data_IF_965705613221
#
_entry.id   IF_965705613221
#
_cell.length_a   1.000
_cell.length_b   1.000
_cell.length_c   1.000
_cell.angle_alpha   90.00
_cell.angle_beta   90.00
_cell.angle_gamma   90.00
#
_symmetry.space_group_name_H-M   'P 1'
#
loop_
_entity.id
_entity.type
_entity.pdbx_description
1 polymer ?
#
# COMPACT_ATOMS: atom_id res chain seq x y z
N UNK A 1 -34.71 -8.63 9.57
CA UNK A 1 -33.98 -9.82 10.32
C UNK A 1 -32.81 -8.87 11.19
N UNK A 2 -32.54 -9.73 11.98
CA UNK A 2 -31.21 -8.82 12.31
C UNK A 2 -29.73 -9.98 11.96
N UNK A 3 -29.15 -9.10 10.72
CA UNK A 3 -28.16 -9.68 10.36
C UNK A 3 -26.94 -9.59 11.41
N UNK A 4 -26.20 -10.88 11.30
CA UNK A 4 -25.03 -11.43 12.08
C UNK A 4 -24.03 -10.72 11.70
N UNK A 5 -23.48 -9.51 11.72
CA UNK A 5 -22.35 -8.93 11.17
C UNK A 5 -21.02 -9.74 12.40
N UNK A 6 -20.74 -10.15 11.88
CA UNK A 6 -19.07 -10.91 12.18
C UNK A 6 -17.76 -10.36 11.36
N UNK A 7 -16.76 -9.95 11.81
CA UNK A 7 -15.46 -9.82 11.05
C UNK A 7 -14.72 -11.61 10.73
N UNK A 8 -14.67 -11.81 9.61
CA UNK A 8 -14.30 -13.25 9.24
C UNK A 8 -12.95 -12.53 8.42
N UNK A 9 -11.82 -13.00 8.38
CA UNK A 9 -10.70 -12.52 8.17
C UNK A 9 -10.63 -13.43 6.54
N UNK A 10 -11.05 -13.24 5.25
CA UNK A 10 -10.34 -14.08 4.12
C UNK A 10 -10.88 -12.34 3.47
N UNK A 11 -9.61 -12.57 2.71
CA UNK A 11 -9.32 -11.14 1.55
C UNK A 11 -10.41 -11.11 0.18
N UNK A 12 -11.24 -10.34 0.50
CA UNK A 12 -12.34 -10.30 -0.74
C UNK A 12 -11.70 -9.09 -1.42
N UNK A 13 -10.65 -9.58 -2.94
CA UNK A 13 -10.05 -8.57 -3.21
C UNK A 13 -11.49 -7.95 -4.12
N UNK A 14 -11.26 -6.13 -3.63
CA UNK A 14 -12.04 -5.29 -4.04
C UNK A 14 -11.60 -4.75 -5.93
N UNK A 15 -11.48 -5.62 -6.73
CA UNK A 15 -11.17 -5.65 -8.17
C UNK A 15 -11.81 -4.38 -8.81
N UNK A 16 -12.51 -3.64 -8.10
CA UNK A 16 -13.70 -2.58 -8.94
C UNK A 16 -12.25 -1.41 -9.13
N UNK A 17 -11.03 -1.11 -9.15
CA UNK A 17 -10.01 -0.52 -9.40
C UNK A 17 -9.92 -0.94 -10.93
N UNK A 18 -9.98 -2.41 -11.55
CA UNK A 18 -9.48 -2.82 -12.70
C UNK A 18 -10.46 -2.27 -13.87
N UNK A 19 -11.70 -2.57 -13.73
CA UNK A 19 -12.83 -2.14 -14.48
C UNK A 19 -12.79 -0.70 -15.00
N UNK A 20 -12.66 -0.20 -14.21
CA UNK A 20 -12.81 1.35 -14.92
C UNK A 20 -11.75 1.93 -16.11
N UNK A 21 -10.39 0.71 -16.33
CA UNK A 21 -9.68 1.34 -17.04
C UNK A 21 -10.31 1.14 -19.09
N UNK A 22 -10.79 0.29 -19.24
CA UNK A 22 -10.99 -0.09 -20.70
C UNK A 22 -11.75 0.63 -21.21
N UNK A 23 -12.93 1.58 -20.15
CA UNK A 23 -14.20 2.48 -20.78
C UNK A 23 -13.96 3.93 -21.53
N UNK A 24 -13.49 3.05 -22.93
CA UNK A 24 -14.22 4.39 -23.82
C UNK A 24 -13.03 5.50 -24.35
N UNK A 25 -12.00 5.65 -24.80
CA UNK A 25 -11.53 7.34 -25.86
C UNK A 25 -11.70 6.53 -27.33
N UNK A 26 -12.91 7.76 -27.77
CA UNK A 26 -13.07 8.05 -29.36
C UNK A 26 -14.00 8.81 -29.38
N UNK A 27 -13.93 9.94 -30.39
CA UNK A 27 -15.16 10.64 -30.74
C UNK A 27 -15.32 11.70 -29.81
N UNK A 28 -14.86 13.31 -30.36
CA UNK A 28 -15.25 14.25 -30.97
C UNK A 28 -16.39 14.22 -31.80
N UNK A 29 -16.78 15.86 -32.27
CA UNK A 29 -17.89 16.49 -32.34
C UNK A 29 -18.31 17.67 -32.30
N UNK A 30 -17.85 18.90 -31.88
CA UNK A 30 -17.57 20.06 -31.91
C UNK A 30 -19.16 20.71 -32.27
N UNK A 31 -19.72 21.73 -31.00
CA UNK A 31 -20.44 23.42 -31.67
C UNK A 31 -20.73 23.62 -29.64
N UNK A 32 -20.79 24.58 -29.72
CA UNK A 32 -21.00 26.57 -30.33
C UNK A 32 -21.58 27.06 -29.93
N UNK A 33 -21.12 28.35 -29.44
CA UNK A 33 -21.52 29.58 -29.25
C UNK A 33 -22.27 30.06 -27.55
N UNK A 34 -22.05 30.68 -27.43
CA UNK A 34 -22.58 32.22 -26.98
C UNK A 34 -23.66 32.55 -25.57
N UNK A 35 -23.59 33.12 -24.72
CA UNK A 35 -22.86 34.75 -24.40
C UNK A 35 -23.24 34.76 -22.88
N UNK A 36 -23.29 35.89 -22.12
CA UNK A 36 -22.24 37.08 -22.09
C UNK A 36 -22.06 37.57 -20.68
N UNK A 37 -21.62 39.03 -20.48
CA UNK A 37 -22.33 40.09 -19.59
C UNK A 37 -21.44 39.83 -18.48
N UNK A 38 -21.10 40.50 -17.07
CA UNK A 38 -20.38 42.18 -16.78
C UNK A 38 -19.61 42.38 -16.21
N UNK A 39 -18.22 43.18 -16.42
CA UNK A 39 -17.99 44.08 -15.87
C UNK A 39 -18.34 44.16 -14.06
N UNK A 40 -17.38 45.08 -13.86
CA UNK A 40 -16.29 46.22 -13.72
C UNK A 40 -15.28 46.20 -12.75
N UNK A 41 -14.01 46.51 -12.45
CA UNK A 41 -13.35 47.79 -12.59
C UNK A 41 -13.66 48.70 -11.18
N UNK A 42 -12.91 49.50 -10.49
CA UNK A 42 -11.54 49.73 -10.61
C UNK A 42 -10.67 50.58 -9.80
N UNK A 43 -9.41 50.89 -10.03
CA UNK A 43 -8.82 51.94 -8.59
C UNK A 43 -8.14 51.22 -7.33
N UNK A 44 -6.61 51.12 -7.07
CA UNK A 44 -5.52 51.94 -6.99
C UNK A 44 -5.36 52.89 -5.58
N UNK A 45 -4.49 53.06 -5.45
CA UNK A 45 -3.20 53.10 -5.77
C UNK A 45 -1.96 53.42 -4.43
N UNK A 46 -0.71 53.54 -4.34
CA UNK A 46 0.09 54.53 -5.30
C UNK A 46 1.74 54.49 -5.07
N UNK A 47 2.60 54.40 -5.94
CA UNK A 47 4.18 55.42 -5.66
C UNK A 47 4.85 55.23 -4.42
N UNK A 48 6.29 55.04 -4.57
CA UNK A 48 7.43 56.06 -4.24
C UNK A 48 8.69 55.31 -4.51
N UNK A 49 9.74 55.48 -5.42
CA UNK A 49 11.32 55.34 -5.13
C UNK A 49 11.75 57.03 -4.64
N UNK A 50 12.69 56.69 -4.18
CA UNK A 50 14.45 57.23 -5.02
C UNK A 50 15.87 55.87 -4.69
N UNK A 51 16.47 56.42 -6.05
CA UNK A 51 17.58 57.25 -6.07
C UNK A 51 18.28 57.11 -4.81
N UNK A 52 19.74 57.20 -5.21
CA UNK A 52 20.74 57.34 -5.75
C UNK A 52 22.29 57.41 -5.28
N UNK A 53 22.82 56.66 -6.56
CA UNK A 53 24.55 57.19 -6.80
C UNK A 53 25.36 56.39 -6.02
N UNK A 54 26.50 55.97 -6.93
CA UNK A 54 27.91 56.52 -6.61
C UNK A 54 28.83 55.40 -5.77
N UNK A 55 30.48 55.31 -5.84
CA UNK A 55 31.68 55.84 -7.03
C UNK A 55 33.09 55.29 -6.99
N UNK A 56 33.86 54.68 -7.47
CA UNK A 56 35.25 55.14 -7.48
C UNK A 56 36.16 53.99 -6.69
N UNK A 57 36.79 53.29 -7.00
CA UNK A 57 38.30 53.83 -7.93
C UNK A 57 39.55 52.85 -7.63
N UNK A 58 40.67 52.63 -8.44
CA UNK A 58 42.01 51.91 -8.21
C UNK A 58 42.17 50.74 -9.46
N UNK A 59 42.26 50.58 -10.01
CA UNK A 59 44.21 50.66 -10.36
C UNK A 59 45.01 50.23 -9.12
N UNK A 60 46.30 49.59 -9.58
CA UNK A 60 47.05 49.30 -10.84
C UNK A 60 47.79 47.77 -10.89
N UNK A 61 48.37 47.85 -11.82
CA UNK A 61 49.62 46.67 -12.33
C UNK A 61 49.94 45.54 -12.41
N UNK A 62 50.53 45.11 -13.69
CA UNK A 62 51.55 44.19 -14.15
C UNK A 62 51.43 42.45 -13.91
N UNK A 63 51.07 42.07 -14.71
CA UNK A 63 51.42 40.85 -15.74
C UNK A 63 53.42 39.93 -15.40
N UNK A 64 52.90 38.44 -15.32
CA UNK A 64 53.45 37.55 -16.27
C UNK A 64 53.92 36.66 -14.93
N UNK A 65 53.42 35.50 -15.69
CA UNK A 65 54.23 34.24 -16.09
C UNK A 65 54.53 32.83 -14.91
N UNK A 66 54.80 31.64 -15.51
CA UNK A 66 54.41 30.41 -14.89
C UNK A 66 55.40 29.37 -14.19
N UNK A 67 54.41 29.61 -12.93
CA UNK A 67 54.42 27.46 -12.87
C UNK A 67 54.35 26.70 -11.98
N UNK A 68 54.03 25.31 -12.10
CA UNK A 68 54.04 24.14 -11.55
C UNK A 68 52.38 24.29 -10.73
N UNK A 69 51.74 23.02 -10.82
CA UNK A 69 50.59 22.66 -10.10
C UNK A 69 50.98 22.14 -8.50
N UNK A 70 50.35 21.26 -7.61
CA UNK A 70 50.13 21.00 -6.96
C UNK A 70 48.37 20.32 -6.40
N UNK A 71 48.37 19.04 -5.80
CA UNK A 71 46.97 18.51 -5.57
C UNK A 71 46.53 19.35 -4.31
N UNK A 72 45.39 20.19 -4.85
CA UNK A 72 43.96 20.48 -3.46
C UNK A 72 43.95 18.92 -3.18
N UNK A 73 44.20 18.82 -2.09
CA UNK A 73 42.99 17.64 -1.24
C UNK A 73 41.93 17.97 -1.15
N UNK A 74 40.77 18.25 -1.47
CA UNK A 74 39.62 19.03 -1.37
C UNK A 74 38.43 17.56 -0.75
N UNK A 75 38.91 18.11 0.83
CA UNK A 75 38.07 17.67 2.32
C UNK A 75 36.89 18.55 1.90
N UNK A 76 35.80 17.55 0.68
CA UNK A 76 34.62 18.24 0.70
C UNK A 76 33.76 17.84 2.06
N UNK A 77 33.57 18.61 2.99
CA UNK A 77 33.01 18.42 4.06
C UNK A 77 31.43 18.49 3.54
N UNK A 78 30.70 17.51 3.95
CA UNK A 78 29.02 17.64 2.92
C UNK A 78 28.34 18.28 3.89
N UNK A 79 27.69 19.99 3.24
CA UNK A 79 27.11 20.36 3.44
C UNK A 79 25.56 19.49 3.62
N UNK A 80 24.92 18.68 4.78
CA UNK A 80 24.09 18.25 4.89
C UNK A 80 22.54 18.77 4.73
N UNK A 81 22.78 20.04 5.00
CA UNK A 81 21.98 20.96 5.06
C UNK A 81 21.71 21.33 3.76
N UNK A 82 22.48 21.59 2.70
CA UNK A 82 22.45 21.43 1.10
C UNK A 82 21.90 20.58 0.48
N UNK A 83 21.43 19.23 1.23
CA UNK A 83 21.20 17.81 0.55
C UNK A 83 19.17 17.58 1.44
N UNK A 84 19.46 18.14 1.85
CA UNK A 84 17.88 18.76 2.45
C UNK A 84 17.18 19.29 1.42
N UNK A 85 17.44 20.47 0.45
CA UNK A 85 16.42 21.18 -0.16
C UNK A 85 16.66 20.40 -1.36
N UNK A 86 17.30 18.85 -1.81
CA UNK A 86 16.79 17.88 -2.91
C UNK A 86 16.40 16.92 -2.40
N UNK A 87 15.23 17.00 -1.65
CA UNK A 87 13.77 15.99 -1.52
C UNK A 87 12.72 16.45 -1.76
N UNK A 88 12.67 15.62 -2.63
CA UNK A 88 11.01 15.84 -3.80
C UNK A 88 10.07 15.27 -3.20
N UNK A 89 10.27 13.73 -2.81
CA UNK A 89 9.28 13.32 -2.03
C UNK A 89 9.46 12.73 -0.80
N UNK A 90 8.91 12.96 0.10
CA UNK A 90 8.57 12.30 1.77
C UNK A 90 7.36 11.00 1.44
N UNK A 91 7.95 9.87 1.52
CA UNK A 91 6.95 8.94 2.12
C UNK A 91 7.01 8.50 3.70
N UNK A 92 5.67 8.87 4.07
CA UNK A 92 5.53 8.55 5.30
C UNK A 92 4.92 7.28 5.36
N UNK A 93 5.48 5.47 5.78
CA UNK A 93 5.14 4.27 6.02
C UNK A 93 4.70 4.09 4.40
N UNK A 94 2.78 3.72 3.86
CA UNK A 94 2.08 3.79 3.29
C UNK A 94 1.59 5.18 2.29
N UNK A 95 1.93 6.10 2.63
CA UNK A 95 1.76 7.71 1.97
C UNK A 95 2.95 7.95 1.53
N UNK A 96 3.34 8.03 0.31
CA UNK A 96 4.35 8.56 -0.73
C UNK A 96 3.69 10.13 -1.31
N UNK A 97 4.25 11.53 -0.75
CA UNK A 97 3.65 12.21 -0.65
C UNK A 97 4.83 13.09 -1.37
N UNK A 98 4.63 14.10 -2.33
CA UNK A 98 5.69 15.15 -2.57
C UNK A 98 6.18 16.41 -1.48
N UNK A 99 6.75 16.75 -1.29
CA UNK A 99 7.19 17.87 -0.38
C UNK A 99 6.15 19.48 -0.06
N UNK A 100 5.85 19.70 -1.27
CA UNK A 100 5.34 20.66 -1.13
C UNK A 100 3.71 20.67 -0.86
N UNK A 101 3.62 19.56 -0.61
CA UNK A 101 1.66 18.80 -0.45
C UNK A 101 1.88 19.37 1.23
N UNK A 102 2.85 18.67 1.71
CA UNK A 102 3.34 18.71 3.36
C UNK A 102 2.98 20.10 3.40
N UNK A 103 2.66 20.25 4.96
CA UNK A 103 2.64 21.72 5.35
C UNK A 103 4.79 21.80 5.89
N UNK A 104 4.94 23.24 5.22
CA UNK A 104 6.43 23.63 5.01
C UNK A 104 7.14 23.79 6.46
N UNK A 105 6.23 24.02 7.22
CA UNK A 105 6.91 24.07 8.75
C UNK A 105 7.27 22.57 9.16
N UNK A 106 6.26 21.44 9.34
CA UNK A 106 6.29 20.17 9.27
C UNK A 106 7.53 19.76 8.41
N UNK A 107 7.21 19.69 7.40
CA UNK A 107 8.32 19.00 6.58
C UNK A 107 9.46 19.78 6.73
N UNK A 108 9.89 20.64 6.79
CA UNK A 108 11.32 21.07 7.13
C UNK A 108 11.70 20.59 8.71
N UNK A 109 10.69 20.89 9.86
CA UNK A 109 10.94 19.97 11.11
C UNK A 109 11.28 18.51 11.02
N UNK A 110 10.81 17.86 10.02
CA UNK A 110 10.90 16.20 10.12
C UNK A 110 12.46 15.84 9.16
N UNK A 111 12.79 16.76 8.31
CA UNK A 111 13.79 16.88 7.40
C UNK A 111 15.30 17.48 8.83
N UNK A 112 14.80 18.34 9.40
CA UNK A 112 15.95 18.59 10.39
C UNK A 112 15.86 17.70 11.40
N UNK A 113 15.16 17.06 11.62
CA UNK A 113 15.35 16.17 12.82
C UNK A 113 15.55 14.79 11.83
N UNK A 114 15.61 14.34 10.96
CA UNK A 114 16.48 12.88 10.29
C UNK A 114 17.76 12.92 9.50
N UNK A 115 17.99 14.42 9.32
CA UNK A 115 19.96 14.41 9.07
C UNK A 115 20.54 15.15 10.30
N UNK A 116 20.04 15.09 11.32
CA UNK A 116 20.78 16.27 12.75
C UNK A 116 20.04 14.99 14.00
N UNK A 117 20.16 14.21 13.90
CA UNK A 117 19.69 12.92 15.25
C UNK A 117 20.71 13.32 16.05
N UNK A 118 20.66 13.41 17.33
CA UNK A 118 21.14 13.38 18.65
C UNK A 118 22.13 12.40 19.05
N UNK A 119 23.49 13.06 18.53
CA UNK A 119 24.92 11.99 18.87
C UNK A 119 24.79 11.48 20.87
N UNK A 120 24.18 12.06 21.22
CA UNK A 120 24.56 11.91 22.72
C UNK A 120 23.42 10.68 22.83
N UNK A 121 22.30 10.17 21.87
CA UNK A 121 21.16 9.59 22.12
C UNK A 121 21.34 8.33 21.32
N UNK A 122 22.72 8.09 20.79
CA UNK A 122 23.26 6.52 20.20
C UNK A 122 23.22 5.69 20.69
N UNK A 123 22.43 4.48 21.06
CA UNK A 123 22.11 3.27 21.45
C UNK A 123 22.80 1.57 20.67
N UNK A 124 23.10 0.93 21.26
CA UNK A 124 23.64 -0.33 21.03
C UNK A 124 22.89 -1.47 22.01
N UNK A 125 22.36 -2.38 20.82
CA UNK A 125 22.07 -3.53 21.60
C UNK A 125 20.23 -3.75 21.58
N UNK A 126 19.85 -2.66 21.66
CA UNK A 126 18.52 -2.14 20.70
C UNK A 126 18.32 -3.25 19.97
N UNK A 127 17.42 -4.21 20.00
CA UNK A 127 16.94 -4.72 18.56
C UNK A 127 15.62 -4.38 18.40
N UNK A 128 16.16 -4.36 16.48
CA UNK A 128 14.31 -3.58 16.07
C UNK A 128 13.12 -4.63 16.71
N UNK A 129 12.00 -4.03 16.80
CA UNK A 129 10.67 -4.35 16.85
C UNK A 129 10.28 -5.33 15.81
N UNK A 130 9.26 -6.15 15.37
CA UNK A 130 8.51 -6.96 14.89
C UNK A 130 7.56 -5.64 13.94
N UNK A 131 7.22 -4.72 14.62
CA UNK A 131 6.16 -3.72 14.18
C UNK A 131 7.83 -2.17 14.07
N UNK A 132 7.30 -1.71 13.52
CA UNK A 132 7.53 -0.54 12.74
C UNK A 132 7.00 0.42 11.94
N UNK A 133 7.53 1.66 12.47
CA UNK A 133 7.18 3.18 11.50
C UNK A 133 8.03 3.15 10.09
N UNK A 134 8.05 3.35 9.18
CA UNK A 134 9.09 3.62 7.55
C UNK A 134 9.04 5.06 7.27
N UNK A 135 9.61 5.91 7.22
CA UNK A 135 9.75 7.01 6.47
C UNK A 135 11.43 7.34 5.84
N UNK A 136 11.25 6.93 4.61
CA UNK A 136 11.76 7.09 3.09
C UNK A 136 11.89 8.35 2.60
N UNK A 137 12.89 9.24 2.07
CA UNK A 137 13.13 10.49 1.75
C UNK A 137 13.43 9.90 0.17
N UNK A 138 12.81 10.96 -0.79
CA UNK A 138 13.36 10.53 -2.67
C UNK A 138 13.87 12.00 -2.99
N UNK A 139 15.36 12.02 -3.16
CA UNK A 139 15.91 12.78 -3.83
C UNK A 139 15.80 13.03 -5.53
N UNK A 140 16.03 14.44 -5.28
CA UNK A 140 16.02 14.78 -7.38
C UNK A 140 17.04 13.85 -7.83
N UNK A 141 18.07 13.26 -7.65
CA UNK A 141 18.81 12.42 -8.44
C UNK A 141 18.51 11.15 -8.31
N UNK A 142 17.26 10.66 -7.81
CA UNK A 142 17.26 9.05 -7.95
C UNK A 142 17.34 8.59 -6.36
N UNK A 143 18.32 9.07 -4.93
CA UNK A 143 18.45 8.29 -4.77
C UNK A 143 17.62 8.33 -3.17
N UNK A 144 17.86 7.07 -2.07
CA UNK A 144 16.96 7.34 -1.72
C UNK A 144 17.49 6.96 0.07
N UNK A 145 16.48 7.63 0.70
CA UNK A 145 16.68 7.56 2.17
C UNK A 145 16.01 6.58 3.27
N UNK A 146 16.03 5.74 3.42
CA UNK A 146 15.22 5.34 4.60
C UNK A 146 15.13 5.39 5.71
N UNK A 147 14.43 5.36 7.06
CA UNK A 147 14.73 5.80 8.46
C UNK A 147 13.44 5.01 9.02
N UNK A 148 13.82 4.00 10.08
CA UNK A 148 12.57 3.12 10.72
C UNK A 148 12.76 3.40 12.29
N UNK A 149 11.38 3.48 12.57
CA UNK A 149 11.07 3.68 14.33
C UNK A 149 10.71 3.06 14.28
N UNK A 150 11.18 2.19 15.86
CA UNK A 150 10.60 1.13 16.68
C UNK A 150 10.19 2.10 18.12
N UNK A 151 8.94 1.31 18.59
CA UNK A 151 8.39 1.72 19.95
C UNK A 151 8.79 0.29 20.84
N UNK A 152 9.88 0.61 21.85
CA UNK A 152 10.29 -0.78 22.76
C UNK A 152 10.68 -0.24 23.98
N UNK A 153 9.72 -0.88 24.72
CA UNK A 153 9.38 -1.26 26.12
C UNK A 153 9.22 0.11 26.86
N UNK A 154 8.46 1.41 26.39
CA UNK A 154 8.04 2.55 26.50
C UNK A 154 8.59 3.64 26.40
N UNK A 155 9.50 3.42 24.91
CA UNK A 155 10.76 4.02 24.51
C UNK A 155 10.54 4.41 22.78
N UNK A 156 10.92 5.18 22.07
CA UNK A 156 10.78 5.93 20.94
C UNK A 156 12.36 5.45 19.81
N UNK A 157 12.51 4.77 19.17
CA UNK A 157 14.03 4.65 18.57
C UNK A 157 13.73 4.74 17.24
N UNK A 158 14.95 5.29 16.76
CA UNK A 158 15.10 5.45 15.15
C UNK A 158 16.50 5.00 14.82
N UNK A 159 16.19 4.35 13.57
CA UNK A 159 16.98 3.75 12.92
C UNK A 159 17.83 4.40 11.47
N UNK A 160 19.04 4.77 11.12
CA UNK A 160 19.09 5.64 9.85
C UNK A 160 19.69 4.51 8.73
N UNK A 161 20.44 4.93 7.73
CA UNK A 161 20.54 4.42 6.44
C UNK A 161 21.79 3.65 6.95
N UNK A 162 22.43 3.87 7.47
CA UNK A 162 23.60 3.13 7.88
C UNK A 162 23.35 2.19 8.68
N UNK A 163 22.52 1.94 9.30
CA UNK A 163 22.27 0.77 10.47
C UNK A 163 22.68 1.43 12.26
N UNK A 164 22.69 2.93 12.52
CA UNK A 164 22.87 3.41 13.42
C UNK A 164 21.79 3.90 14.01
N UNK A 165 21.81 3.81 15.57
CA UNK A 165 20.57 3.44 16.16
C UNK A 165 20.30 4.99 17.24
N UNK A 166 19.81 5.58 17.25
CA UNK A 166 19.43 6.56 18.31
C UNK A 166 18.24 6.55 19.26
N UNK A 167 17.98 6.82 20.22
CA UNK A 167 16.76 7.25 21.16
C UNK A 167 16.02 8.42 21.06
N UNK A 168 15.39 8.26 22.04
CA UNK A 168 14.36 9.80 21.80
C UNK A 168 13.66 10.36 20.31
N UNK A 169 13.28 9.29 19.83
CA UNK A 169 12.51 9.24 18.18
C UNK A 169 10.94 9.74 18.22
N UNK A 170 10.60 10.06 19.75
CA UNK A 170 9.48 10.23 20.14
C UNK A 170 8.17 11.40 19.31
N UNK A 171 9.78 12.54 18.05
CA UNK A 171 9.25 13.11 17.72
C UNK A 171 8.48 12.65 16.39
N UNK A 172 8.05 11.00 15.92
CA UNK A 172 7.85 10.58 15.02
C UNK A 172 5.98 10.58 14.95
N UNK A 173 6.00 10.70 16.36
CA UNK A 173 4.14 10.58 16.92
C UNK A 173 3.10 11.76 15.99
N UNK A 174 4.55 13.41 15.87
CA UNK A 174 3.69 14.00 15.55
C UNK A 174 3.59 13.98 13.83
N UNK A 175 3.92 12.76 13.14
CA UNK A 175 3.68 12.45 11.32
C UNK A 175 2.91 11.71 11.24
N UNK A 176 2.98 10.45 12.46
CA UNK A 176 1.77 9.28 12.50
C UNK A 176 0.40 9.32 12.68
N UNK A 177 -0.21 9.15 11.71
CA UNK A 177 -1.67 9.04 11.79
C UNK A 177 -2.28 8.26 13.17
N UNK A 178 -2.17 8.57 14.43
CA UNK A 178 -3.00 8.32 15.30
C UNK A 178 -2.10 7.06 16.69
N UNK A 179 -2.70 7.09 17.32
CA UNK A 179 -1.92 6.23 18.11
C UNK A 179 -0.95 4.94 17.52
N UNK A 180 0.16 4.55 16.94
CA UNK A 180 0.97 3.79 17.01
C UNK A 180 1.13 2.59 18.17
N UNK A 181 1.04 3.52 19.07
CA UNK A 181 1.16 2.41 20.42
C UNK A 181 0.08 1.67 20.98
N UNK A 182 -1.38 1.85 20.00
CA UNK A 182 -2.02 0.94 20.48
C UNK A 182 -2.53 0.57 18.91
N UNK A 183 -1.53 0.54 18.34
CA UNK A 183 -1.67 -0.80 17.32
C UNK A 183 -1.06 -2.13 17.56
N UNK A 184 -0.58 -2.50 18.83
CA UNK A 184 -0.78 -3.96 19.58
C UNK A 184 -1.94 -4.45 19.06
N UNK A 185 -3.16 -3.84 19.48
CA UNK A 185 -4.49 -4.53 19.18
C UNK A 185 -5.36 -4.50 18.13
N UNK A 186 -4.88 -3.75 16.94
CA UNK A 186 -5.36 -3.52 15.77
C UNK A 186 -5.27 -4.47 14.73
N UNK A 187 -6.85 -5.30 14.53
CA UNK A 187 -6.56 -5.94 13.22
C UNK A 187 -6.78 -5.64 11.97
N UNK A 188 -5.94 -5.35 11.37
CA UNK A 188 -5.51 -4.21 10.11
C UNK A 188 -6.30 -5.11 9.01
N UNK A 189 -6.88 -3.81 8.00
CA UNK A 189 -7.31 -4.00 6.39
C UNK A 189 -7.92 -5.36 6.18
N UNK A 190 -8.01 -6.19 6.88
CA UNK A 190 -9.04 -7.61 6.58
C UNK A 190 -10.64 -7.24 6.27
N UNK A 191 -11.04 -7.63 4.94
CA UNK A 191 -12.50 -7.36 4.87
C UNK A 191 -13.26 -8.14 5.33
N UNK A 192 -14.75 -7.65 5.99
CA UNK A 192 -15.19 -8.56 6.11
C UNK A 192 -16.40 -9.47 5.17
N UNK A 193 -16.29 -10.69 5.55
CA UNK A 193 -16.76 -11.74 4.85
C UNK A 193 -18.25 -11.73 6.24
N UNK A 194 -19.67 -11.12 6.17
CA UNK A 194 -20.47 -11.11 6.37
C UNK A 194 -21.20 -12.48 6.40
N UNK A 195 -20.88 -13.60 7.94
CA UNK A 195 -21.73 -14.65 7.98
C UNK A 195 -22.66 -14.78 8.40
N UNK A 196 -23.82 -14.37 7.74
CA UNK A 196 -25.43 -14.43 8.07
C UNK A 196 -26.10 -15.32 7.77
N UNK A 197 -27.08 -15.57 8.06
CA UNK A 197 -27.95 -16.71 8.15
C UNK A 197 -27.82 -17.60 6.20
N UNK A 198 -28.00 -16.46 5.39
CA UNK A 198 -28.16 -16.60 3.91
C UNK A 198 -27.04 -17.37 3.26
N UNK A 199 -25.57 -16.50 3.67
CA UNK A 199 -24.43 -17.15 3.36
C UNK A 199 -24.08 -18.69 4.32
N UNK A 200 -25.30 -18.82 5.38
CA UNK A 200 -24.57 -20.53 6.50
C UNK A 200 -25.77 -21.06 5.22
N UNK A 201 -26.57 -21.02 4.78
CA UNK A 201 -27.57 -21.44 3.93
C UNK A 201 -27.18 -21.99 2.70
N UNK A 202 -25.69 -21.04 2.25
CA UNK A 202 -25.05 -21.92 0.66
C UNK A 202 -24.15 -23.00 1.47
N UNK A 203 -23.77 -22.50 2.76
CA UNK A 203 -22.02 -23.33 3.14
C UNK A 203 -23.18 -24.99 2.84
N UNK A 204 -24.20 -25.04 3.55
CA UNK A 204 -25.10 -26.66 3.12
C UNK A 204 -25.03 -27.26 2.27
N UNK A 205 -24.78 -26.44 1.06
CA UNK A 205 -24.83 -27.17 -0.15
C UNK A 205 -23.35 -27.81 -0.15
N UNK A 206 -22.29 -27.88 0.17
CA UNK A 206 -20.97 -27.80 -0.12
C UNK A 206 -20.53 -28.38 1.14
N UNK A 207 -19.18 -29.61 0.60
CA UNK A 207 -19.04 -30.59 1.78
C UNK A 207 -17.20 -30.12 2.10
N UNK A 208 -16.63 -29.27 1.51
CA UNK A 208 -15.35 -28.68 1.55
C UNK A 208 -15.58 -26.77 0.90
N UNK A 209 -14.75 -25.70 1.36
CA UNK A 209 -14.67 -24.95 0.69
C UNK A 209 -13.86 -24.42 -0.41
N UNK A 210 -13.81 -25.07 -1.82
CA UNK A 210 -13.34 -24.90 -2.91
C UNK A 210 -13.50 -24.14 -3.71
N UNK A 211 -13.15 -24.26 -5.13
CA UNK A 211 -13.25 -23.45 -6.08
C UNK A 211 -14.41 -23.19 -6.45
N UNK A 212 -15.89 -24.39 -5.97
CA UNK A 212 -17.72 -24.22 -6.56
C UNK A 212 -18.15 -23.93 -5.33
N UNK A 213 -17.69 -23.91 -4.25
CA UNK A 213 -17.73 -23.31 -3.18
C UNK A 213 -18.10 -21.55 -3.30
N UNK A 214 -16.75 -20.60 -3.54
CA UNK A 214 -16.34 -19.51 -3.69
C UNK A 214 -17.01 -19.10 -4.96
N UNK A 215 -16.74 -20.00 -6.10
CA UNK A 215 -17.54 -19.48 -7.00
C UNK A 215 -18.91 -19.10 -7.09
N UNK A 216 -20.01 -19.86 -6.53
CA UNK A 216 -21.55 -20.06 -6.14
C UNK A 216 -21.02 -19.09 -5.01
N UNK A 217 -20.90 -18.07 -4.02
CA UNK A 217 -20.87 -18.02 -3.04
C UNK A 217 -20.76 -16.25 -3.87
N UNK A 218 -19.54 -16.26 -3.81
CA UNK A 218 -19.24 -14.44 -4.85
C UNK A 218 -20.81 -14.18 -5.80
N UNK A 219 -21.16 -15.58 -6.96
CA UNK A 219 -22.28 -15.29 -7.78
C UNK A 219 -23.27 -14.64 -7.30
N UNK A 220 -23.94 -16.00 -5.89
CA UNK A 220 -25.22 -15.38 -5.16
C UNK A 220 -25.07 -13.90 -4.81
N UNK A 221 -23.96 -13.68 -3.81
CA UNK A 221 -23.83 -12.21 -3.52
C UNK A 221 -23.85 -11.09 -4.17
N UNK A 222 -23.56 -11.53 -5.65
CA UNK A 222 -23.15 -10.40 -6.33
C UNK A 222 -24.38 -10.26 -7.35
N UNK A 223 -25.66 -11.27 -7.45
CA UNK A 223 -26.86 -10.92 -7.34
C UNK A 223 -27.74 -10.46 -6.59
N UNK A 224 -27.10 -10.76 -5.04
CA UNK A 224 -27.57 -10.06 -4.04
C UNK A 224 -27.67 -8.06 -3.92
N UNK A 225 -26.66 -8.20 -4.35
CA UNK A 225 -25.79 -6.61 -4.76
C UNK A 225 -26.54 -6.13 -5.96
N UNK A 226 -26.88 -6.48 -6.53
CA UNK A 226 -27.88 -5.69 -7.76
C UNK A 226 -27.52 -6.43 -9.03
N UNK A 227 -26.53 -7.39 -9.28
CA UNK A 227 -26.19 -7.78 -10.49
C UNK A 227 -26.74 -8.54 -11.37
N UNK A 228 -27.42 -9.14 -12.85
CA UNK A 228 -27.69 -9.72 -13.30
C UNK A 228 -26.85 -11.03 -13.33
N UNK A 229 -27.29 -12.11 -13.23
CA UNK A 229 -26.78 -13.23 -13.33
C UNK A 229 -25.40 -13.14 -14.11
N UNK A 230 -25.91 -13.34 -15.34
CA UNK A 230 -24.90 -13.27 -16.92
C UNK A 230 -23.42 -12.51 -16.38
N UNK A 231 -23.74 -11.65 -15.65
CA UNK A 231 -22.68 -9.88 -15.25
C UNK A 231 -21.72 -10.45 -13.81
N UNK A 232 -22.99 -11.00 -12.94
CA UNK A 232 -22.03 -11.65 -11.86
C UNK A 232 -21.14 -13.16 -12.36
N UNK A 233 -21.22 -14.29 -13.06
CA UNK A 233 -20.86 -15.02 -13.39
C UNK A 233 -19.56 -14.37 -14.01
N UNK A 234 -19.86 -13.55 -15.11
CA UNK A 234 -18.78 -13.21 -15.98
C UNK A 234 -17.95 -12.47 -15.16
N UNK A 235 -17.94 -11.57 -13.59
CA UNK A 235 -17.16 -11.42 -13.00
C UNK A 235 -16.49 -12.21 -11.74
N UNK A 236 -17.21 -13.27 -11.60
CA UNK A 236 -16.74 -13.96 -10.72
C UNK A 236 -15.41 -14.76 -11.82
N UNK A 237 -15.84 -15.28 -12.74
CA UNK A 237 -14.95 -16.08 -13.67
C UNK A 237 -13.56 -15.41 -14.18
N UNK A 238 -13.27 -13.89 -13.75
CA UNK A 238 -12.18 -13.14 -14.12
C UNK A 238 -11.85 -13.05 -12.60
N UNK A 239 -12.48 -12.54 -11.23
CA UNK A 239 -11.92 -12.44 -10.03
C UNK A 239 -11.32 -13.98 -9.73
N UNK A 240 -11.94 -15.04 -9.88
CA UNK A 240 -11.17 -16.36 -9.17
C UNK A 240 -10.55 -16.91 -9.98
N UNK A 241 -10.86 -16.50 -11.50
CA UNK A 241 -9.08 -16.77 -12.21
C UNK A 241 -7.53 -16.07 -11.75
N UNK A 242 -8.18 -14.62 -11.59
CA UNK A 242 -6.92 -13.39 -11.27
C UNK A 242 -6.89 -13.87 -9.70
N UNK A 243 -7.38 -14.67 -8.85
CA UNK A 243 -6.96 -14.87 -7.44
C UNK A 243 -5.91 -16.35 -7.15
N UNK A 244 -6.52 -17.31 -8.06
CA UNK A 244 -5.81 -18.52 -8.18
C UNK A 244 -4.56 -18.35 -8.61
N UNK A 245 -4.24 -17.89 -9.77
CA UNK A 245 -2.95 -17.05 -10.10
C UNK A 245 -2.10 -16.49 -9.55
N UNK A 246 -2.80 -15.68 -8.31
CA UNK A 246 -2.07 -14.74 -7.34
C UNK A 246 -1.81 -16.50 -6.06
N UNK A 247 -2.28 -16.74 -6.30
CA UNK A 247 -2.11 -18.45 -5.09
C UNK A 247 -1.11 -18.82 -5.55
N UNK A 248 -1.04 -19.35 -6.46
CA UNK A 248 -0.39 -20.19 -7.40
C UNK A 248 1.26 -19.26 -6.80
N UNK A 249 1.50 -18.63 -7.53
CA UNK A 249 2.69 -17.09 -7.63
C UNK A 249 3.28 -16.80 -6.36
N UNK A 250 2.24 -17.01 -5.38
CA UNK A 250 2.63 -16.49 -3.79
C UNK A 250 3.15 -18.06 -3.33
N UNK A 251 2.28 -18.84 -3.38
CA UNK A 251 3.12 -20.32 -3.11
C UNK A 251 4.65 -20.20 -3.75
N UNK A 252 4.42 -20.39 -5.04
CA UNK A 252 6.08 -20.57 -5.46
C UNK A 252 6.81 -19.30 -5.33
N UNK A 253 7.03 -18.27 -4.70
CA UNK A 253 7.75 -17.41 -4.45
C UNK A 253 7.95 -17.92 -2.43
N UNK A 254 7.24 -18.74 -2.23
CA UNK A 254 7.53 -18.98 -1.00
C UNK A 254 6.75 -18.57 0.24
N UNK A 255 5.80 -18.46 -0.27
CA UNK A 255 4.51 -17.84 1.29
C UNK A 255 3.85 -18.69 1.73
N UNK A 256 3.91 -19.78 0.88
CA UNK A 256 3.29 -20.82 1.25
C UNK A 256 2.96 -21.26 3.20
N UNK A 257 2.23 -20.95 3.52
CA UNK A 257 1.94 -21.26 4.88
C UNK A 257 2.15 -22.44 5.68
N UNK A 258 2.50 -22.64 6.66
CA UNK A 258 2.66 -23.94 7.73
C UNK A 258 1.37 -24.53 8.44
N UNK A 259 0.83 -25.74 8.04
CA UNK A 259 -0.09 -26.15 9.40
C UNK A 259 -0.37 -25.51 10.27
N UNK A 260 0.47 -25.21 11.27
CA UNK A 260 0.50 -24.80 12.31
C UNK A 260 -0.23 -23.34 12.66
N UNK A 261 0.45 -23.00 11.02
CA UNK A 261 -0.52 -21.25 10.99
C UNK A 261 -1.72 -21.16 10.49
N UNK A 262 -1.84 -22.19 9.74
CA UNK A 262 -3.39 -22.62 9.20
C UNK A 262 -4.58 -22.92 10.65
N UNK A 263 -3.86 -23.58 11.51
CA UNK A 263 -4.59 -24.05 12.65
C UNK A 263 -4.74 -22.57 13.49
N UNK A 264 -3.37 -22.18 14.10
CA UNK A 264 -4.46 -20.96 14.78
C UNK A 264 -4.78 -20.00 13.72
N UNK A 265 -5.24 -20.11 12.66
CA UNK A 265 -5.61 -19.07 12.03
C UNK A 265 -7.13 -19.39 12.20
N UNK A 266 -7.11 -20.41 11.88
CA UNK A 266 -8.69 -21.31 12.31
C UNK A 266 -9.35 -20.92 13.59
N UNK A 267 -8.43 -20.87 14.69
CA UNK A 267 -8.57 -21.41 16.47
C UNK A 267 -8.83 -19.97 16.13
N UNK A 268 -8.26 -18.43 15.96
CA UNK A 268 -8.51 -16.98 16.14
C UNK A 268 -9.95 -16.77 15.86
N UNK A 269 -9.91 -17.10 14.44
CA UNK A 269 -11.53 -16.89 13.93
C UNK A 269 -12.53 -18.10 14.39
N UNK A 270 -12.22 -19.07 15.08
CA UNK A 270 -13.04 -20.05 15.54
C UNK A 270 -13.97 -18.79 17.39
N UNK A 271 -12.40 -18.18 17.70
CA UNK A 271 -13.07 -17.06 18.89
C UNK A 271 -13.91 -15.98 18.75
N UNK A 272 -13.18 -15.27 17.44
CA UNK A 272 -14.11 -14.04 17.21
C UNK A 272 -15.32 -14.64 16.87
N UNK A 273 -15.59 -15.61 15.64
CA UNK A 273 -16.97 -16.06 15.46
C UNK A 273 -17.94 -16.18 16.90
N UNK A 274 -17.31 -17.12 17.62
CA UNK A 274 -18.16 -17.35 18.30
C UNK A 274 -18.12 -16.39 19.72
N UNK A 275 -17.47 -15.27 19.88
CA UNK A 275 -17.63 -14.20 20.63
C UNK A 275 -18.98 -13.26 19.91
N UNK A 276 -19.11 -13.47 18.44
CA UNK A 276 -20.59 -12.29 17.77
C UNK A 276 -22.00 -13.00 18.84
N UNK A 277 -22.70 -11.91 18.41
CA UNK A 277 -23.93 -11.67 19.45
C UNK A 277 -25.00 -12.45 18.57
N UNK A 278 -25.50 -13.43 18.66
CA UNK A 278 -26.29 -14.56 18.11
C UNK A 278 -25.66 -15.39 17.52
N UNK A 279 -24.05 -15.68 17.33
CA UNK A 279 -23.72 -16.56 16.75
C UNK A 279 -24.18 -18.15 17.21
N UNK A 280 -24.20 -19.38 16.55
CA UNK A 280 -23.95 -20.44 16.27
C UNK A 280 -23.08 -21.21 16.60
N UNK A 281 -22.68 -21.73 17.72
CA UNK A 281 -21.08 -22.17 17.49
C UNK A 281 -20.96 -23.61 16.90
N UNK A 282 -22.02 -24.67 17.12
CA UNK A 282 -22.11 -25.63 15.59
C UNK A 282 -22.21 -25.40 14.10
N UNK A 283 -22.83 -24.39 13.70
CA UNK A 283 -23.01 -23.74 12.58
C UNK A 283 -21.21 -23.29 12.26
N UNK A 284 -20.43 -22.34 13.19
CA UNK A 284 -19.26 -22.42 13.06
C UNK A 284 -18.19 -22.99 12.99
N UNK A 285 -18.53 -24.11 14.02
CA UNK A 285 -17.96 -25.22 13.77
C UNK A 285 -17.47 -26.15 12.50
N UNK A 286 -18.51 -26.21 12.21
CA UNK A 286 -19.04 -26.96 10.54
C UNK A 286 -18.21 -26.22 9.41
N UNK A 287 -18.17 -24.88 9.19
CA UNK A 287 -18.07 -24.11 8.47
C UNK A 287 -16.18 -23.92 8.59
N UNK A 288 -15.72 -23.71 9.60
CA UNK A 288 -14.31 -23.69 9.91
C UNK A 288 -14.13 -25.14 9.52
N UNK A 289 -14.69 -26.07 9.53
CA UNK A 289 -13.91 -27.68 9.29
C UNK A 289 -13.78 -27.67 7.81
N UNK A 290 -14.43 -26.85 7.03
CA UNK A 290 -14.62 -26.99 5.40
C UNK A 290 -13.40 -26.31 5.04
N UNK A 291 -12.77 -24.77 6.00
CA UNK A 291 -11.75 -23.78 5.57
C UNK A 291 -10.66 -24.05 5.46
N UNK A 292 -9.98 -25.56 5.92
CA UNK A 292 -8.78 -25.49 5.51
C UNK A 292 -7.59 -24.94 4.88
N UNK A 293 -8.18 -25.54 3.31
CA UNK A 293 -7.20 -25.36 1.85
C UNK A 293 -7.64 -23.59 1.64
N UNK A 294 -8.46 -22.85 1.47
CA UNK A 294 -9.15 -21.76 1.30
C UNK A 294 -8.09 -20.42 2.42
N UNK A 295 -8.17 -21.45 3.68
CA UNK A 295 -7.40 -20.56 5.00
C UNK A 295 -5.89 -20.60 4.04
N UNK A 296 -5.39 -21.33 4.07
CA UNK A 296 -4.09 -21.54 3.82
C UNK A 296 -3.91 -20.50 2.25
N UNK A 297 -4.46 -20.63 1.92
CA UNK A 297 -4.67 -19.97 0.34
C UNK A 297 -4.16 -18.51 0.62
N UNK A 298 -5.83 -17.89 0.88
CA UNK A 298 -5.73 -16.90 1.77
C UNK A 298 -4.33 -15.95 2.58
N UNK A 299 -3.62 -16.73 3.61
CA UNK A 299 -2.87 -16.78 4.54
C UNK A 299 -1.49 -16.58 3.21
N UNK A 300 -1.28 -17.38 2.48
CA UNK A 300 -0.22 -16.98 1.66
C UNK A 300 -0.10 -15.92 0.43
N UNK A 301 -1.37 -15.21 0.27
CA UNK A 301 -1.48 -14.33 -0.52
C UNK A 301 -1.56 -13.03 0.55
N UNK A 302 -1.72 -13.08 1.90
CA UNK A 302 -1.37 -11.88 3.11
C UNK A 302 -0.29 -11.99 3.07
N UNK A 303 0.36 -13.05 3.14
CA UNK A 303 1.71 -13.17 3.35
C UNK A 303 2.72 -12.17 2.25
N UNK A 304 2.16 -12.49 0.69
CA UNK A 304 3.02 -11.68 -0.01
C UNK A 304 2.87 -10.20 -0.38
N UNK A 305 0.97 -9.90 0.01
CA UNK A 305 0.72 -8.85 0.24
C UNK A 305 1.32 -8.20 1.20
N UNK A 306 1.90 -8.65 2.11
CA UNK A 306 2.70 -7.93 3.47
C UNK A 306 4.51 -7.84 2.96
N UNK A 307 4.77 -8.45 1.68
CA UNK A 307 6.12 -8.33 1.82
C UNK A 307 6.27 -7.79 0.62
N UNK A 308 5.03 -7.25 -0.11
CA UNK A 308 4.87 -6.15 -0.91
C UNK A 308 4.60 -4.90 0.03
N UNK A 309 4.05 -4.84 0.26
CA UNK A 309 3.76 -3.34 1.75
C UNK A 309 5.00 -3.30 2.16
N UNK A 310 5.68 -4.48 3.00
CA UNK A 310 7.18 -4.10 3.17
C UNK A 310 8.11 -3.52 2.39
N UNK A 311 7.97 -3.84 1.04
CA UNK A 311 9.37 -3.64 -0.21
C UNK A 311 8.94 -1.44 -0.44
N UNK A 312 7.33 -1.56 -0.60
CA UNK A 312 7.02 -0.56 -0.80
C UNK A 312 7.01 0.96 0.38
N UNK A 313 6.75 0.24 1.91
CA UNK A 313 7.47 0.96 2.94
C UNK A 313 8.52 1.40 2.97
N UNK A 314 9.69 0.58 2.46
CA UNK A 314 11.15 0.65 2.42
C UNK A 314 11.27 1.36 1.25
N UNK A 315 10.46 2.15 0.62
CA UNK A 315 11.02 2.90 -0.21
C UNK A 315 11.05 2.80 -1.81
N UNK A 316 10.61 1.19 -2.26
CA UNK A 316 10.82 0.62 -3.52
C UNK A 316 9.59 0.87 -4.04
N UNK A 317 9.53 1.77 -4.58
CA UNK A 317 8.20 2.58 -5.36
C UNK A 317 7.87 2.01 -7.09
N UNK A 318 8.80 1.30 -7.40
CA UNK A 318 9.08 0.64 -8.75
C UNK A 318 8.87 -0.60 -9.67
N UNK A 319 7.94 -0.61 -10.10
CA UNK A 319 7.81 -2.31 -11.15
C UNK A 319 7.92 -2.21 -12.53
N UNK A 320 9.41 -3.10 -12.13
CA UNK A 320 9.28 -2.98 -13.96
C UNK A 320 9.90 -1.84 -14.45
N UNK A 321 10.56 -0.41 -14.17
CA UNK A 321 10.41 0.60 -14.20
C UNK A 321 9.53 1.42 -14.78
N UNK A 322 7.91 1.18 -14.05
CA UNK A 322 6.89 2.05 -13.92
C UNK A 322 6.82 2.70 -12.40
N UNK A 323 7.37 4.12 -12.11
CA UNK A 323 7.52 4.37 -11.07
C UNK A 323 5.59 4.53 -10.38
N UNK A 324 5.27 4.82 -9.21
CA UNK A 324 4.35 4.57 -9.02
C UNK A 324 4.05 5.45 -7.29
N UNK A 325 2.96 5.85 -7.45
CA UNK A 325 2.97 6.88 -6.67
C UNK A 325 1.95 6.66 -4.82
N UNK A 326 0.97 5.58 -5.53
CA UNK A 326 0.42 4.68 -4.28
C UNK A 326 0.69 3.51 -3.98
N UNK A 327 0.48 3.20 -2.79
CA UNK A 327 0.59 1.26 -2.57
C UNK A 327 -0.79 1.04 -3.59
N UNK A 328 -1.51 1.29 -3.73
CA UNK A 328 -2.43 0.52 -4.47
C UNK A 328 -2.26 0.72 -6.10
N UNK A 329 -1.88 1.46 -6.67
CA UNK A 329 -1.19 1.90 -7.68
C UNK A 329 0.12 0.24 -8.21
N UNK A 330 0.76 0.50 -7.15
CA UNK A 330 2.56 -0.47 -6.93
C UNK A 330 1.80 -1.71 -6.42
N UNK A 331 0.48 -1.98 -6.00
CA UNK A 331 0.38 -3.83 -6.20
C UNK A 331 -0.54 -3.72 -7.32
N UNK A 332 -1.25 -3.07 -7.72
CA UNK A 332 -1.85 -2.87 -9.17
C UNK A 332 -1.08 -3.25 -10.36
N UNK A 333 0.46 -2.91 -10.46
CA UNK A 333 1.02 -2.74 -10.86
C UNK A 333 1.60 -4.15 -11.28
N UNK A 334 1.97 -5.04 -9.98
CA UNK A 334 2.96 -5.88 -9.64
C UNK A 334 2.01 -6.78 -10.24
N UNK A 335 0.68 -6.48 -9.61
CA UNK A 335 0.01 -8.05 -10.64
C UNK A 335 -0.07 -8.19 -11.59
N UNK A 336 -0.22 -6.67 -12.27
CA UNK A 336 -0.64 -6.99 -13.73
C UNK A 336 0.96 -6.86 -14.71
N UNK A 337 2.23 -6.73 -14.45
CA UNK A 337 3.50 -6.84 -15.08
C UNK A 337 4.15 -7.79 -14.30
N UNK A 338 3.91 -8.79 -13.49
CA UNK A 338 4.68 -9.72 -12.59
C UNK A 338 4.01 -10.98 -12.30
N UNK A 339 2.69 -10.83 -11.91
CA UNK A 339 2.05 -12.07 -11.62
C UNK A 339 1.36 -12.69 -12.16
N UNK A 340 0.14 -11.78 -13.14
CA UNK A 340 -0.85 -12.33 -13.89
C UNK A 340 -0.07 -12.90 -15.09
N UNK A 341 1.10 -12.23 -15.29
CA UNK A 341 2.24 -12.57 -16.74
C UNK A 341 2.97 -13.82 -16.52
N UNK A 342 2.95 -13.99 -15.39
CA UNK A 342 3.75 -15.45 -15.07
C UNK A 342 3.17 -16.74 -15.29
N UNK A 343 1.46 -16.73 -15.04
CA UNK A 343 1.13 -18.14 -15.09
C UNK A 343 1.24 -18.80 -16.77
N UNK A 344 1.61 -20.11 -16.73
CA UNK A 344 2.05 -21.05 -18.21
C UNK A 344 0.56 -21.04 -18.32
N UNK A 345 0.66 -21.71 -20.44
CA UNK A 345 -0.61 -22.02 -21.22
C UNK A 345 -1.13 -23.28 -20.50
N UNK A 346 -0.27 -24.06 -20.17
CA UNK A 346 -1.03 -25.21 -18.70
C UNK A 346 -1.85 -24.76 -17.80
N UNK A 347 -1.41 -24.35 -16.96
CA UNK A 347 -2.05 -23.74 -15.80
C UNK A 347 -2.85 -22.81 -15.95
N UNK A 348 -2.97 -21.95 -17.14
CA UNK A 348 -4.12 -21.14 -17.31
C UNK A 348 -5.46 -22.21 -17.80
N UNK A 349 -5.16 -23.25 -18.70
CA UNK A 349 -6.19 -24.07 -19.21
C UNK A 349 -6.25 -25.51 -18.14
N UNK A 350 -5.79 -25.20 -17.27
CA UNK A 350 -6.82 -25.70 -16.20
C UNK A 350 -7.43 -24.99 -14.86
N UNK A 351 -7.40 -23.93 -14.73
CA UNK A 351 -8.20 -22.97 -13.98
C UNK A 351 -9.14 -22.75 -14.95
N UNK A 352 -9.24 -22.60 -16.31
CA UNK A 352 -10.38 -22.35 -16.82
C UNK A 352 -11.27 -23.84 -17.04
N UNK A 353 -10.47 -24.51 -17.30
CA UNK A 353 -11.64 -25.57 -17.15
C UNK A 353 -12.34 -26.13 -15.31
N UNK A 354 -11.29 -25.51 -14.54
CA UNK A 354 -12.17 -25.73 -13.20
C UNK A 354 -13.30 -24.69 -12.87
N UNK A 355 -12.71 -23.72 -13.62
CA UNK A 355 -14.17 -22.50 -13.88
C UNK A 355 -15.47 -22.95 -14.34
N UNK A 356 -14.97 -23.55 -15.47
CA UNK A 356 -16.00 -24.18 -16.29
C UNK A 356 -17.20 -25.43 -15.60
N UNK A 357 -16.48 -26.03 -14.58
CA UNK A 357 -17.11 -27.40 -13.94
C UNK A 357 -17.89 -26.45 -13.28
N UNK A 358 -17.07 -25.38 -12.17
CA UNK A 358 -17.92 -24.75 -11.17
C UNK A 358 -18.96 -23.53 -11.59
N UNK A 359 -19.10 -23.33 -13.03
CA UNK A 359 -20.09 -22.87 -13.37
C UNK A 359 -21.17 -23.73 -13.83
N UNK A 360 -21.02 -24.80 -14.45
CA UNK A 360 -21.78 -26.12 -14.24
C UNK A 360 -22.24 -26.45 -13.48
N UNK A 361 -21.77 -26.29 -12.00
CA UNK A 361 -22.31 -26.67 -10.82
C UNK A 361 -22.98 -25.60 -10.12
N UNK A 362 -22.61 -24.66 -10.53
CA UNK A 362 -23.45 -23.26 -10.03
C UNK A 362 -24.79 -23.33 -10.59
N UNK A 363 -25.52 -23.99 -11.93
CA UNK A 363 -26.48 -23.97 -12.20
C UNK A 363 -26.93 -25.23 -12.05
N UNK A 364 -26.34 -26.59 -11.81
CA UNK A 364 -27.01 -27.84 -11.10
C UNK A 364 -27.51 -27.81 -10.29
N UNK A 365 -27.02 -26.37 -8.66
CA UNK A 365 -27.29 -26.19 -7.40
C UNK A 365 -28.77 -24.89 -7.44
N UNK A 366 -29.24 -24.37 -8.26
CA UNK A 366 -30.20 -23.93 -8.85
C UNK A 366 -31.40 -24.04 -9.86
N UNK A 367 -31.40 -25.59 -10.42
CA UNK A 367 -32.78 -26.50 -10.98
C UNK A 367 -33.61 -26.85 -9.78
#
# INVERSE_FOLDING_TARGET
MKKLMVLVLILSLSLAGCASAQAGAVSSGVAGTESNVEETQDVGSDVSSPEETSANSGDSGDVNDSSEANEANDVTESNDSDDLNKVVTIQLDSIKMPVEQMNQESSKALLEKLSHPDEEAVVYGVKQGDKYFAVCLHYENGDKKVFHFYHVAGKWYMESPDGTMYANADFITDYVGGDFADMEEAVEGSPLILIDDDWLAWDEKFDEHDLNFDFYSEVKDSIERGSSEEEAIRVTKESLKNHQILIGYAKDMGHAVTDERIEVSLQDMAKALKSAKGADPEKIDSYLSKSWESTGDSLAVDSLWQSMSDSWRNGNDTILGTECDTFDDYWAQFLQKVVYPSADEDELAEIDAQLSDAEARYHELEE
#
